data_IF_851095523171
#
_entry.id   IF_851095523171
#
_cell.length_a   1.000
_cell.length_b   1.000
_cell.length_c   1.000
_cell.angle_alpha   90.00
_cell.angle_beta   90.00
_cell.angle_gamma   90.00
#
_symmetry.space_group_name_H-M   'P 1'
#
loop_
_entity.id
_entity.type
_entity.pdbx_description
1 polymer ?
#
# COMPACT_ATOMS: atom_id res chain seq x y z
N UNK A 1 -0.13 -2.01 -0.95
CA UNK A 1 0.64 -2.97 -1.26
C UNK A 1 1.11 -2.67 -2.86
N UNK A 2 2.34 -3.02 -2.16
CA UNK A 2 3.57 -2.75 -3.83
C UNK A 2 3.60 -3.93 -4.58
N UNK A 3 3.99 -3.99 -6.12
CA UNK A 3 4.01 -5.18 -6.73
C UNK A 3 5.63 -5.31 -7.30
N UNK A 4 5.97 -6.67 -7.02
CA UNK A 4 7.33 -6.99 -7.83
C UNK A 4 7.36 -6.57 -9.35
N UNK A 5 8.45 -5.95 -9.57
CA UNK A 5 8.61 -5.50 -10.96
C UNK A 5 9.07 -5.96 -12.15
N UNK A 6 8.98 -7.42 -11.54
CA UNK A 6 9.61 -8.58 -12.75
C UNK A 6 8.49 -9.38 -12.46
N UNK A 7 7.47 -9.31 -11.72
CA UNK A 7 6.63 -10.21 -11.92
C UNK A 7 5.14 -9.87 -12.42
N UNK A 8 4.87 -8.65 -12.56
CA UNK A 8 3.36 -7.79 -13.22
C UNK A 8 3.58 -7.74 -13.95
N UNK A 9 2.69 -7.69 -14.77
CA UNK A 9 1.93 -7.88 -16.21
C UNK A 9 1.27 -5.98 -16.72
N UNK A 10 2.51 -5.32 -17.20
CA UNK A 10 1.84 -3.93 -17.29
C UNK A 10 1.67 -3.68 -19.11
N UNK A 11 0.99 -2.73 -18.98
CA UNK A 11 0.63 -2.02 -20.45
C UNK A 11 1.77 -1.41 -21.11
N UNK A 12 1.72 -1.94 -22.55
CA UNK A 12 3.10 -1.04 -23.31
C UNK A 12 2.50 0.52 -23.63
N UNK A 13 3.14 1.64 -23.02
CA UNK A 13 3.52 2.90 -22.96
C UNK A 13 4.44 3.08 -24.06
N UNK A 14 4.31 5.04 -24.51
CA UNK A 14 5.42 6.09 -24.99
C UNK A 14 5.10 6.83 -24.20
N UNK A 15 6.59 7.06 -22.57
CA UNK A 15 6.10 8.17 -22.12
C UNK A 15 7.69 9.48 -22.71
N UNK A 16 6.97 10.12 -22.91
CA UNK A 16 8.06 11.58 -24.08
C UNK A 16 8.77 10.95 -25.54
N UNK A 17 7.82 10.03 -26.30
CA UNK A 17 9.02 9.56 -27.13
C UNK A 17 9.77 8.24 -26.82
N UNK A 18 9.93 7.57 -25.44
CA UNK A 18 10.31 6.67 -24.38
C UNK A 18 9.46 5.83 -24.72
N UNK A 19 9.85 4.42 -25.48
CA UNK A 19 9.25 3.02 -25.08
C UNK A 19 9.17 2.83 -23.07
N UNK A 20 8.20 2.42 -22.94
CA UNK A 20 8.01 2.33 -21.68
C UNK A 20 6.46 1.41 -20.74
N UNK A 21 6.81 0.76 -19.86
CA UNK A 21 5.94 -0.26 -19.36
C UNK A 21 5.28 0.32 -18.21
N UNK A 22 3.61 0.07 -17.96
CA UNK A 22 3.02 1.01 -17.31
C UNK A 22 1.90 -0.07 -16.13
N UNK A 23 2.17 0.59 -14.94
CA UNK A 23 0.94 -0.66 -14.03
C UNK A 23 0.04 0.49 -13.58
N UNK A 24 -0.71 0.45 -13.00
CA UNK A 24 -1.62 0.56 -12.02
C UNK A 24 -1.40 0.68 -10.58
N UNK A 25 -0.96 -0.54 -10.41
CA UNK A 25 0.11 -0.70 -8.98
C UNK A 25 1.29 0.03 -8.59
N UNK A 26 1.40 -0.36 -7.92
CA UNK A 26 2.65 0.66 -7.00
C UNK A 26 4.27 -0.14 -7.09
N UNK A 27 4.94 -0.53 -7.84
CA UNK A 27 5.96 -0.91 -7.64
C UNK A 27 6.91 -0.90 -6.70
N UNK A 28 7.15 -2.33 -6.03
CA UNK A 28 8.77 -2.40 -4.96
C UNK A 28 9.95 -1.66 -5.33
N UNK A 29 10.25 -0.41 -5.59
CA UNK A 29 11.38 0.24 -5.84
C UNK A 29 12.95 -0.87 -5.49
N UNK A 30 13.01 -1.62 -4.69
CA UNK A 30 13.78 -2.81 -4.44
C UNK A 30 13.92 -3.49 -5.42
N UNK A 31 12.56 -3.93 -6.10
CA UNK A 31 12.51 -4.97 -6.97
C UNK A 31 12.49 -4.36 -8.19
N UNK A 32 13.64 -3.00 -8.92
CA UNK A 32 13.28 -2.62 -10.10
C UNK A 32 14.98 -2.66 -10.56
N UNK A 33 14.79 -3.46 -11.79
CA UNK A 33 16.25 -4.07 -12.41
C UNK A 33 17.51 -2.33 -12.42
N UNK A 34 18.84 -3.17 -12.31
CA UNK A 34 19.97 -2.57 -12.76
C UNK A 34 19.68 -1.63 -14.12
N UNK A 35 20.12 -0.36 -14.14
CA UNK A 35 19.49 0.09 -15.76
C UNK A 35 18.57 0.54 -16.12
N UNK A 36 17.37 0.06 -15.05
CA UNK A 36 16.21 0.90 -15.16
C UNK A 36 15.66 1.69 -14.16
N UNK A 37 14.51 2.42 -14.48
CA UNK A 37 14.15 3.79 -13.73
C UNK A 37 12.39 3.77 -13.44
N UNK A 38 11.75 3.65 -12.16
CA UNK A 38 11.14 3.69 -12.31
C UNK A 38 10.53 4.66 -11.68
N UNK A 39 9.36 5.45 -11.99
CA UNK A 39 8.97 6.48 -12.12
C UNK A 39 7.17 6.64 -11.92
N UNK A 40 6.88 7.32 -10.31
CA UNK A 40 5.38 7.20 -10.65
C UNK A 40 4.73 8.63 -11.16
N UNK A 41 3.44 7.79 -11.41
CA UNK A 41 2.55 8.40 -12.43
C UNK A 41 1.40 9.43 -11.28
N UNK A 42 1.04 10.48 -11.13
CA UNK A 42 0.18 11.33 -10.50
C UNK A 42 -0.76 11.27 -11.30
N UNK A 43 -1.89 11.43 -10.86
CA UNK A 43 -3.54 11.46 -11.11
C UNK A 43 -3.47 13.37 -11.46
N UNK A 44 -4.80 13.52 -12.09
CA UNK A 44 -4.74 14.84 -11.96
C UNK A 44 -5.17 14.74 -10.74
N UNK A 45 -5.84 16.12 -9.77
CA UNK A 45 -6.69 15.93 -8.06
C UNK A 45 -8.10 15.98 -8.89
N UNK A 46 -8.51 16.47 -9.67
CA UNK A 46 -10.03 15.98 -10.59
C UNK A 46 -10.05 14.38 -10.81
N UNK A 47 -9.13 13.84 -11.17
CA UNK A 47 -9.44 11.65 -11.90
C UNK A 47 -8.26 11.33 -11.26
N UNK A 48 -7.94 11.36 -9.81
CA UNK A 48 -6.83 10.38 -9.97
C UNK A 48 -6.22 9.23 -10.89
N UNK A 49 -7.24 8.89 -11.27
CA UNK A 49 -6.75 7.38 -12.60
C UNK A 49 -6.04 8.50 -14.16
N UNK A 50 -6.15 10.14 -14.33
CA UNK A 50 -5.68 10.73 -15.55
C UNK A 50 -4.04 11.03 -14.81
N UNK A 51 -3.42 10.84 -15.46
CA UNK A 51 -1.64 10.95 -14.93
C UNK A 51 -1.65 12.50 -15.34
N UNK A 52 -0.71 13.01 -15.23
CA UNK A 52 -0.47 14.27 -15.39
C UNK A 52 0.53 14.89 -15.11
N UNK A 53 1.60 13.89 -14.17
CA UNK A 53 3.34 14.13 -14.19
C UNK A 53 3.68 12.89 -13.48
N UNK A 54 4.73 12.74 -14.59
CA UNK A 54 5.63 11.74 -13.73
C UNK A 54 6.86 12.63 -13.03
N UNK A 55 7.08 11.34 -11.41
CA UNK A 55 8.23 12.05 -10.55
C UNK A 55 8.78 10.46 -9.99
N UNK A 56 9.67 10.70 -9.53
CA UNK A 56 10.41 9.64 -9.03
C UNK A 56 9.81 9.09 -7.76
N UNK A 57 8.64 9.39 -7.15
CA UNK A 57 7.76 8.92 -5.97
C UNK A 57 6.60 10.11 -5.91
N UNK A 58 5.23 8.98 -5.81
CA UNK A 58 4.03 9.90 -5.69
C UNK A 58 3.56 9.57 -4.52
N UNK A 59 3.41 9.85 -3.30
CA UNK A 59 2.18 9.72 -2.04
C UNK A 59 1.16 10.03 -2.35
N UNK A 60 0.48 10.90 -2.69
CA UNK A 60 -0.58 11.27 -2.98
C UNK A 60 -1.57 11.37 -4.06
N UNK A 61 -2.65 11.07 -5.18
CA UNK A 61 -3.07 10.52 -5.95
C UNK A 61 -2.05 9.68 -6.90
N UNK A 62 -1.82 8.87 -6.64
CA UNK A 62 -0.93 7.70 -7.73
C UNK A 62 -1.92 7.23 -8.44
N UNK A 63 -1.87 7.28 -10.06
CA UNK A 63 -2.52 7.08 -11.02
C UNK A 63 -1.74 5.46 -11.33
N UNK A 64 -0.36 5.40 -11.42
CA UNK A 64 0.19 4.60 -11.43
C UNK A 64 1.60 4.49 -11.34
N UNK A 65 2.54 3.32 -12.02
CA UNK A 65 3.92 3.42 -12.22
C UNK A 65 4.44 3.26 -13.69
N UNK A 66 5.50 3.49 -14.46
CA UNK A 66 6.20 3.36 -15.56
C UNK A 66 7.59 2.79 -15.04
N UNK A 67 8.05 1.87 -15.49
CA UNK A 67 9.66 1.55 -15.71
C UNK A 67 9.76 2.24 -17.38
N UNK A 68 11.36 2.39 -17.37
CA UNK A 68 11.98 3.18 -18.42
C UNK A 68 13.41 2.46 -18.41
N UNK A 69 14.08 1.81 -19.22
CA UNK A 69 15.54 1.40 -19.59
C UNK A 69 15.83 2.94 -19.80
N UNK A 70 16.16 3.69 -20.13
CA UNK A 70 16.43 5.14 -20.31
C UNK A 70 15.79 6.37 -19.31
N UNK A 71 16.72 6.77 -18.70
CA UNK A 71 16.23 7.46 -17.55
C UNK A 71 15.10 8.81 -17.83
N UNK A 72 14.51 9.04 -17.42
CA UNK A 72 13.72 10.09 -17.55
C UNK A 72 14.25 11.68 -16.79
N UNK A 73 14.69 12.38 -17.95
CA UNK A 73 15.15 13.92 -17.10
C UNK A 73 13.81 14.79 -16.36
N UNK A 74 14.01 14.09 -14.76
CA UNK A 74 12.99 15.09 -13.79
C UNK A 74 13.98 16.33 -13.57
N UNK A 75 13.12 17.46 -13.59
CA UNK A 75 13.52 18.95 -13.28
C UNK A 75 14.01 18.97 -11.96
N UNK A 76 14.65 20.09 -11.44
CA UNK A 76 15.32 19.83 -10.26
C UNK A 76 13.69 20.21 -9.16
N UNK A 77 12.64 20.46 -9.59
CA UNK A 77 11.45 20.61 -9.17
C UNK A 77 10.87 19.50 -8.48
N UNK A 78 11.19 18.57 -9.02
CA UNK A 78 10.99 17.09 -8.09
C UNK A 78 9.63 16.67 -9.21
N UNK A 79 9.29 16.85 -10.53
CA UNK A 79 8.67 16.22 -10.92
C UNK A 79 8.08 16.80 -12.52
N UNK A 80 8.24 16.13 -13.73
CA UNK A 80 7.55 16.56 -15.04
C UNK A 80 6.35 16.15 -15.75
N UNK A 81 5.83 17.04 -16.40
CA UNK A 81 4.35 17.24 -16.37
C UNK A 81 4.71 16.21 -17.98
N UNK A 82 3.21 15.49 -18.08
CA UNK A 82 2.74 14.97 -19.49
C UNK A 82 2.52 15.79 -20.41
N UNK A 83 1.77 16.64 -20.19
CA UNK A 83 1.14 17.13 -21.16
C UNK A 83 0.47 16.62 -22.22
N UNK A 84 0.05 15.17 -22.51
CA UNK A 84 -0.28 14.26 -23.46
C UNK A 84 0.51 13.56 -23.87
N UNK A 85 2.10 13.19 -23.23
CA UNK A 85 3.24 12.71 -23.59
C UNK A 85 3.34 11.35 -23.12
N UNK A 86 2.21 10.64 -23.17
CA UNK A 86 2.03 9.18 -22.52
C UNK A 86 0.73 8.67 -23.33
N UNK A 87 1.50 7.76 -23.91
CA UNK A 87 0.62 7.03 -25.11
C UNK A 87 0.44 5.86 -24.86
N UNK A 88 -1.08 4.99 -24.74
CA UNK A 88 -1.27 3.64 -24.56
C UNK A 88 -1.19 3.43 -25.71
N UNK A 89 -0.59 1.85 -25.62
CA UNK A 89 -0.14 0.77 -26.97
C UNK A 89 -0.99 0.36 -27.06
N UNK A 90 -2.00 -0.21 -25.74
CA UNK A 90 -3.14 -0.95 -25.89
C UNK A 90 -2.76 -2.65 -25.81
N UNK A 91 -0.77 -2.83 -25.67
CA UNK A 91 -0.67 -4.02 -25.70
C UNK A 91 0.02 -4.45 -24.34
N UNK A 92 -0.04 -5.67 -23.38
CA UNK A 92 0.31 -6.47 -22.35
C UNK A 92 1.39 -6.99 -22.25
N UNK A 93 2.43 -6.77 -21.73
CA UNK A 93 3.49 -7.58 -21.85
C UNK A 93 4.05 -7.24 -20.48
N UNK A 94 5.11 -8.32 -19.96
CA UNK A 94 5.86 -8.34 -19.08
C UNK A 94 7.26 -7.94 -19.08
N UNK A 95 7.62 -7.23 -18.32
CA UNK A 95 9.34 -6.71 -18.20
C UNK A 95 10.58 -7.86 -19.22
N UNK A 96 9.95 -8.69 -19.27
CA UNK A 96 11.16 -9.73 -20.06
C UNK A 96 10.56 -9.40 -22.04
N UNK A 97 9.15 -9.75 -21.95
CA UNK A 97 9.08 -9.43 -23.35
C UNK A 97 9.04 -8.15 -24.02
N UNK A 98 9.24 -7.23 -22.93
CA UNK A 98 9.34 -5.71 -23.47
C UNK A 98 10.77 -5.65 -24.08
N UNK A 99 11.76 -6.26 -22.75
CA UNK A 99 13.63 -6.73 -23.29
C UNK A 99 13.51 -7.02 -24.86
N UNK A 100 13.04 -8.63 -25.27
CA UNK A 100 12.70 -9.32 -26.23
C UNK A 100 12.57 -8.58 -27.73
N UNK A 101 11.33 -7.65 -27.19
CA UNK A 101 11.11 -7.06 -28.43
C UNK A 101 11.79 -5.75 -28.64
N UNK A 102 12.51 -5.38 -27.79
CA UNK A 102 13.42 -4.06 -27.84
C UNK A 102 14.90 -4.87 -28.32
N UNK A 103 14.93 -5.53 -28.30
CA UNK A 103 16.22 -6.10 -28.36
C UNK A 103 17.37 -5.87 -27.03
N UNK A 104 16.76 -5.24 -26.07
CA UNK A 104 17.41 -4.80 -24.65
C UNK A 104 18.09 -6.24 -24.01
N UNK A 105 18.75 -6.46 -23.25
CA UNK A 105 19.31 -7.40 -22.63
C UNK A 105 18.45 -7.50 -21.32
N UNK A 106 17.89 -8.41 -20.91
CA UNK A 106 16.70 -8.37 -19.82
C UNK A 106 17.64 -8.46 -18.33
N UNK A 107 17.68 -7.24 -17.64
CA UNK A 107 18.71 -7.35 -16.35
C UNK A 107 18.37 -8.77 -15.72
N UNK A 108 18.60 -9.68 -15.63
CA UNK A 108 18.66 -10.81 -14.82
C UNK A 108 18.13 -10.35 -13.67
N UNK A 109 17.36 -10.57 -12.68
CA UNK A 109 17.58 -10.78 -11.38
C UNK A 109 18.90 -10.14 -10.10
N UNK A 110 19.54 -9.24 -10.23
CA UNK A 110 20.31 -10.03 -9.16
C UNK A 110 20.10 -10.67 -8.27
N UNK A 111 20.25 -12.25 -8.42
CA UNK A 111 19.43 -13.19 -7.81
C UNK A 111 19.48 -13.79 -6.64
N UNK A 112 19.97 -12.56 -6.21
CA UNK A 112 20.78 -12.77 -4.45
C UNK A 112 20.31 -11.05 -3.66
N UNK A 113 19.40 -10.24 -4.50
CA UNK A 113 18.89 -8.69 -3.97
C UNK A 113 18.22 -8.95 -2.39
N UNK A 114 18.78 -8.17 -1.40
CA UNK A 114 18.32 -8.54 -0.25
C UNK A 114 17.82 -7.20 0.57
N UNK A 115 17.02 -6.87 1.02
CA UNK A 115 15.98 -6.02 1.82
C UNK A 115 16.38 -6.18 2.99
N UNK A 116 15.79 -4.91 3.74
CA UNK A 116 15.74 -4.66 5.19
C UNK A 116 14.84 -5.76 5.94
N UNK A 117 14.96 -6.13 7.18
CA UNK A 117 13.88 -6.95 7.96
C UNK A 117 12.87 -5.92 8.48
N UNK A 118 11.66 -6.87 8.23
CA UNK A 118 10.62 -6.08 9.34
C UNK A 118 10.75 -5.94 10.32
N UNK A 119 10.23 -5.34 11.59
CA UNK A 119 10.33 -5.79 13.28
C UNK A 119 9.47 -6.98 13.56
N UNK A 120 8.64 -6.88 12.76
CA UNK A 120 7.63 -8.45 13.11
C UNK A 120 8.13 -9.69 12.57
N UNK A 121 9.48 -9.58 11.71
CA UNK A 121 9.97 -10.54 11.43
C UNK A 121 10.79 -11.23 12.31
N UNK A 122 11.54 -10.29 13.24
CA UNK A 122 12.63 -10.67 13.93
C UNK A 122 12.64 -11.97 14.65
N UNK A 123 11.89 -12.56 14.83
CA UNK A 123 12.12 -14.11 15.02
C UNK A 123 12.68 -15.23 14.27
N UNK A 124 12.32 -14.94 13.00
CA UNK A 124 12.74 -15.49 11.84
C UNK A 124 14.80 -15.53 11.60
N UNK A 125 15.04 -14.71 12.55
CA UNK A 125 16.69 -14.26 12.16
C UNK A 125 17.51 -15.03 13.42
N UNK A 126 16.83 -15.64 14.17
CA UNK A 126 17.03 -16.41 15.57
C UNK A 126 16.45 -18.67 15.23
N UNK A 127 17.33 -19.07 15.91
CA UNK A 127 16.60 -20.36 16.28
C UNK A 127 15.52 -20.02 17.12
N UNK A 128 14.45 -20.63 17.14
CA UNK A 128 12.82 -20.68 17.67
C UNK A 128 12.51 -22.16 18.52
N UNK A 129 13.79 -23.34 17.93
CA UNK A 129 13.63 -24.27 18.73
C UNK A 129 12.93 -25.60 18.09
N UNK A 130 13.45 -26.77 17.89
CA UNK A 130 13.20 -27.39 16.57
C UNK A 130 12.07 -27.52 16.11
N UNK A 131 10.70 -27.61 17.28
CA UNK A 131 9.74 -27.63 16.80
C UNK A 131 9.03 -26.36 15.64
N UNK A 132 9.36 -25.70 16.15
CA UNK A 132 9.11 -24.00 15.56
C UNK A 132 9.89 -23.69 14.67
N UNK A 133 11.02 -24.14 14.33
CA UNK A 133 11.88 -24.25 13.16
C UNK A 133 11.41 -24.88 12.06
N UNK A 134 10.88 -26.32 12.59
CA UNK A 134 10.15 -27.20 11.45
C UNK A 134 9.00 -26.46 11.05
N UNK A 135 8.02 -26.26 11.76
CA UNK A 135 6.46 -25.39 11.70
C UNK A 135 7.01 -24.43 10.78
N UNK A 136 8.20 -23.88 10.66
CA UNK A 136 8.24 -22.92 10.03
C UNK A 136 9.01 -22.58 8.38
N UNK A 137 9.46 -24.31 8.28
CA UNK A 137 9.69 -24.69 6.95
C UNK A 137 11.26 -24.33 6.93
N UNK A 138 12.21 -23.92 7.97
CA UNK A 138 13.78 -23.90 8.34
C UNK A 138 14.40 -25.19 7.95
N UNK A 139 15.08 -25.03 6.68
CA UNK A 139 15.96 -26.41 6.29
C UNK A 139 17.01 -26.24 7.03
N UNK A 140 17.80 -24.76 7.43
CA UNK A 140 19.22 -24.87 8.38
C UNK A 140 19.78 -23.46 8.59
N UNK A 141 20.87 -23.67 9.63
CA UNK A 141 21.22 -22.40 9.54
C UNK A 141 22.48 -22.22 9.11
N UNK A 142 23.08 -21.31 8.53
CA UNK A 142 24.93 -21.31 8.16
C UNK A 142 25.52 -20.38 8.87
N UNK A 143 26.49 -20.90 9.47
CA UNK A 143 27.27 -20.08 10.38
C UNK A 143 28.40 -19.59 10.11
N UNK A 144 28.76 -18.05 10.17
CA UNK A 144 30.05 -17.84 9.38
C UNK A 144 30.59 -15.95 10.22
N UNK A 145 31.87 -15.66 9.92
CA UNK A 145 32.33 -14.54 10.54
C UNK A 145 33.45 -14.46 9.97
N UNK A 146 33.87 -12.89 10.48
CA UNK A 146 35.18 -12.57 9.41
C UNK A 146 36.33 -12.73 10.53
N UNK A 147 37.65 -13.51 9.61
CA UNK A 147 38.55 -13.33 10.64
C UNK A 147 39.33 -12.34 11.28
N UNK A 148 40.70 -12.80 12.12
CA UNK A 148 41.49 -10.93 12.14
C UNK A 148 41.97 -10.79 11.10
N UNK A 149 42.39 -10.98 9.38
CA UNK A 149 42.18 -10.50 8.55
C UNK A 149 41.30 -9.43 7.50
N UNK A 150 40.07 -9.83 8.12
CA UNK A 150 38.70 -9.13 7.71
C UNK A 150 38.36 -10.15 6.74
N UNK A 151 38.98 -11.53 6.49
CA UNK A 151 38.28 -12.15 5.32
C UNK A 151 37.15 -13.08 5.85
N UNK A 152 36.16 -13.44 5.37
CA UNK A 152 34.49 -14.56 4.91
C UNK A 152 35.19 -15.70 5.56
N UNK A 153 34.99 -16.45 6.93
CA UNK A 153 35.17 -17.57 6.96
C UNK A 153 33.80 -18.34 7.62
N UNK A 154 33.52 -19.17 7.14
CA UNK A 154 32.89 -20.47 7.11
C UNK A 154 32.91 -21.79 8.55
N UNK A 155 31.87 -21.86 9.86
CA UNK A 155 32.50 -22.29 10.78
C UNK A 155 31.37 -23.36 10.60
N UNK A 156 29.85 -23.33 10.34
CA UNK A 156 29.03 -24.80 10.13
C UNK A 156 28.03 -24.39 9.49
N UNK A 157 27.12 -25.52 9.18
CA UNK A 157 25.69 -25.40 9.04
C UNK A 157 24.73 -26.37 9.46
N UNK A 158 24.04 -26.23 10.24
CA UNK A 158 23.36 -26.82 11.29
C UNK A 158 21.72 -27.29 10.43
N UNK A 159 21.59 -28.57 10.64
CA UNK A 159 20.53 -29.08 10.11
C UNK A 159 19.34 -28.51 10.98
N UNK A 160 18.21 -28.35 10.39
CA UNK A 160 16.65 -28.27 10.81
C UNK A 160 15.77 -29.21 10.21
N UNK A 161 15.54 -29.29 9.14
CA UNK A 161 14.67 -30.39 8.31
C UNK A 161 15.91 -31.04 7.33
N UNK A 162 16.34 -31.70 7.08
CA UNK A 162 17.50 -32.34 6.62
C UNK A 162 16.73 -33.01 5.26
N UNK A 163 15.53 -33.43 5.30
CA UNK A 163 14.64 -33.76 3.84
C UNK A 163 14.49 -32.75 3.05
N UNK A 164 14.56 -31.11 3.66
CA UNK A 164 14.39 -30.52 2.83
C UNK A 164 15.49 -29.92 1.80
N UNK A 165 16.71 -30.55 2.40
CA UNK A 165 17.95 -29.82 1.73
C UNK A 165 18.11 -30.65 0.77
N UNK A 166 17.47 -30.55 -0.27
CA UNK A 166 17.81 -31.34 -1.52
C UNK A 166 18.70 -30.39 -2.06
N UNK A 167 19.01 -31.71 -3.62
CA UNK A 167 20.33 -30.96 -4.35
C UNK A 167 20.24 -29.55 -4.97
N UNK A 168 18.97 -29.26 -5.44
CA UNK A 168 18.69 -28.05 -5.91
C UNK A 168 18.94 -26.74 -5.16
N UNK A 169 18.45 -27.26 -3.57
CA UNK A 169 18.66 -26.14 -2.73
C UNK A 169 19.92 -25.88 -2.30
N UNK A 170 21.13 -27.17 -2.50
CA UNK A 170 22.54 -26.73 -1.83
C UNK A 170 23.09 -26.03 -3.26
N UNK A 171 22.65 -26.77 -4.62
CA UNK A 171 23.36 -25.69 -5.71
C UNK A 171 23.22 -24.34 -5.82
N UNK A 172 21.75 -23.72 -5.33
CA UNK A 172 21.41 -22.24 -5.02
C UNK A 172 21.95 -21.81 -3.96
N UNK A 173 22.05 -22.38 -3.57
CA UNK A 173 23.00 -21.91 -2.13
C UNK A 173 24.12 -21.61 -1.61
N UNK A 174 24.70 -23.01 -2.72
CA UNK A 174 26.45 -22.41 -2.97
C UNK A 174 26.10 -21.53 -3.81
N UNK A 175 25.39 -21.12 -5.14
CA UNK A 175 25.79 -19.92 -5.90
C UNK A 175 25.34 -19.34 -5.22
N UNK A 176 24.14 -19.00 -4.17
CA UNK A 176 23.96 -17.53 -3.27
C UNK A 176 25.11 -16.85 -2.62
N UNK A 177 25.66 -17.83 -1.82
CA UNK A 177 26.72 -17.21 -0.70
C UNK A 177 28.44 -17.19 -1.47
N UNK A 178 28.59 -17.92 -2.98
CA UNK A 178 29.30 -17.42 -3.53
C UNK A 178 29.08 -15.71 -4.57
N UNK A 179 28.03 -15.36 -4.91
CA UNK A 179 27.98 -14.60 -5.81
C UNK A 179 27.93 -13.13 -4.30
N UNK A 180 27.78 -13.28 -2.75
CA UNK A 180 27.48 -12.29 -1.90
C UNK A 180 29.09 -12.21 -1.93
N UNK A 181 30.03 -13.33 -2.03
CA UNK A 181 31.02 -13.28 -1.83
C UNK A 181 31.88 -12.63 -2.65
N UNK A 182 31.62 -12.73 -3.94
CA UNK A 182 32.27 -12.19 -5.10
C UNK A 182 31.87 -10.35 -5.09
N UNK A 183 30.45 -10.21 -4.93
CA UNK A 183 29.91 -9.17 -5.90
C UNK A 183 29.33 -8.61 -4.45
N UNK A 184 29.18 -8.94 -2.93
CA UNK A 184 28.37 -8.08 -2.19
C UNK A 184 28.93 -8.32 -0.91
N UNK A 185 28.07 -8.28 -0.11
CA UNK A 185 28.76 -7.68 1.59
C UNK A 185 29.60 -9.26 2.36
N UNK A 186 29.22 -10.16 1.79
CA UNK A 186 30.48 -11.29 2.45
C UNK A 186 31.68 -11.63 1.73
N UNK A 187 32.35 -10.26 0.46
CA UNK A 187 33.35 -10.48 0.20
C UNK A 187 34.64 -10.18 1.57
N UNK A 188 34.41 -9.20 2.08
CA UNK A 188 35.11 -8.68 3.34
C UNK A 188 34.47 -7.97 4.46
N UNK A 189 35.26 -7.92 5.78
CA UNK A 189 34.78 -6.98 6.64
C UNK A 189 34.43 -5.48 6.50
N UNK A 190 35.24 -4.91 5.59
CA UNK A 190 35.01 -3.54 5.05
C UNK A 190 33.88 -3.73 4.11
N UNK A 191 33.26 -4.60 3.09
CA UNK A 191 32.14 -4.63 2.38
C UNK A 191 30.83 -5.01 3.48
N UNK A 192 30.91 -5.81 3.87
CA UNK A 192 30.23 -5.88 5.36
C UNK A 192 29.70 -4.98 6.25
N UNK A 193 30.81 -4.10 6.70
CA UNK A 193 30.58 -2.86 7.31
C UNK A 193 29.91 -1.63 6.59
N UNK A 194 30.50 -1.57 4.97
CA UNK A 194 29.82 -0.23 4.35
C UNK A 194 28.70 -0.82 3.83
N UNK A 195 28.05 -2.03 3.63
CA UNK A 195 26.76 -2.21 3.09
C UNK A 195 25.78 -2.30 4.49
N UNK A 196 26.32 -2.88 5.73
CA UNK A 196 25.24 -2.77 7.21
C UNK A 196 25.45 -0.98 7.32
N UNK A 197 26.51 0.12 7.21
CA UNK A 197 25.96 1.49 7.20
C UNK A 197 25.28 2.12 6.16
N UNK A 198 25.27 1.76 4.71
CA UNK A 198 24.51 2.62 4.25
C UNK A 198 22.59 1.53 4.44
N UNK A 199 22.60 0.84 5.01
CA UNK A 199 21.54 0.28 5.47
C UNK A 199 20.91 0.21 6.62
N UNK A 200 21.03 1.69 7.37
CA UNK A 200 20.36 2.12 8.75
C UNK A 200 18.86 1.48 8.93
N UNK A 201 18.15 1.37 7.72
CA UNK A 201 16.87 0.32 8.35
C UNK A 201 17.04 -0.93 8.45
N UNK A 202 18.14 -1.46 8.21
CA UNK A 202 18.56 -2.78 8.72
C UNK A 202 18.80 -3.12 9.95
N UNK A 203 18.75 -2.31 10.85
CA UNK A 203 19.57 -2.02 11.97
C UNK A 203 18.35 -2.80 13.29
N UNK A 204 19.08 -3.85 13.62
CA UNK A 204 17.56 -4.28 14.85
C UNK A 204 17.60 -3.27 16.25
N UNK A 205 16.77 -3.31 16.86
CA UNK A 205 16.42 -2.88 17.89
C UNK A 205 16.89 -3.87 19.05
N UNK A 206 18.27 -4.40 19.12
CA UNK A 206 18.39 -5.56 20.05
C UNK A 206 19.00 -4.95 21.33
N UNK A 207 18.36 -5.34 22.33
CA UNK A 207 18.63 -4.95 24.01
C UNK A 207 19.92 -5.14 24.10
N UNK A 208 21.02 -6.09 23.78
CA UNK A 208 21.87 -6.55 24.09
C UNK A 208 23.02 -6.32 23.18
N UNK A 209 22.45 -5.91 21.81
CA UNK A 209 23.49 -6.10 21.07
C UNK A 209 23.74 -4.72 19.70
N UNK A 210 23.85 -3.56 20.16
CA UNK A 210 23.53 -2.34 19.17
C UNK A 210 23.72 -2.14 18.11
N UNK A 211 24.18 -2.88 17.68
CA UNK A 211 24.99 -3.33 16.05
C UNK A 211 24.45 -4.47 15.48
N UNK A 212 23.44 -4.94 15.36
CA UNK A 212 23.17 -6.08 14.87
C UNK A 212 21.86 -5.78 13.41
N UNK A 213 22.26 -6.36 12.03
CA UNK A 213 21.84 -6.07 11.43
C UNK A 213 21.29 -7.12 10.48
N UNK A 214 19.58 -6.84 10.14
CA UNK A 214 19.14 -8.61 9.55
C UNK A 214 18.59 -8.26 7.92
N UNK A 215 18.88 -8.97 7.42
CA UNK A 215 18.71 -8.57 5.72
C UNK A 215 17.96 -10.21 5.28
N UNK A 216 16.94 -10.07 4.50
CA UNK A 216 16.53 -10.85 4.12
C UNK A 216 16.12 -10.86 2.57
N UNK A 217 16.13 -12.12 1.82
CA UNK A 217 16.14 -11.81 0.44
C UNK A 217 15.70 -13.36 -0.11
N UNK A 218 15.15 -13.14 -0.77
CA UNK A 218 13.56 -14.28 -1.43
C UNK A 218 14.50 -14.77 -3.09
N UNK A 219 14.44 -16.03 -3.25
CA UNK A 219 14.47 -16.95 -4.51
C UNK A 219 13.05 -16.95 -4.64
N UNK A 220 13.03 -17.59 -5.38
CA UNK A 220 11.48 -18.60 -6.05
C UNK A 220 10.94 -19.70 -5.11
N UNK A 221 12.03 -20.33 -4.28
CA UNK A 221 11.99 -21.32 -3.79
C UNK A 221 12.14 -21.08 -2.34
N UNK A 222 12.98 -20.62 -1.77
CA UNK A 222 14.05 -19.95 -0.72
C UNK A 222 13.52 -19.19 0.14
N UNK A 223 13.18 -18.90 1.44
CA UNK A 223 13.74 -17.21 1.90
C UNK A 223 14.98 -17.43 3.19
N UNK A 224 15.90 -16.41 2.51
CA UNK A 224 17.64 -16.20 3.29
C UNK A 224 16.91 -15.12 4.16
N UNK A 225 17.57 -15.43 5.73
CA UNK A 225 16.99 -14.29 6.36
C UNK A 225 18.17 -14.28 7.36
N UNK A 226 19.26 -13.20 7.18
CA UNK A 226 20.75 -13.12 7.45
C UNK A 226 20.90 -12.14 8.35
N UNK A 227 21.65 -12.51 9.61
CA UNK A 227 21.77 -11.56 10.90
C UNK A 227 22.82 -11.69 10.78
N UNK A 228 24.08 -10.26 10.63
CA UNK A 228 25.36 -9.99 10.29
C UNK A 228 26.15 -9.07 11.50
N UNK A 229 26.79 -9.29 11.94
CA UNK A 229 27.64 -8.38 13.18
C UNK A 229 28.76 -8.04 12.50
N UNK A 230 28.68 -6.63 11.82
CA UNK A 230 29.67 -5.79 11.22
C UNK A 230 31.11 -5.45 12.02
N UNK A 231 30.43 -5.41 13.35
CA UNK A 231 31.71 -4.81 14.60
C UNK A 231 32.60 -6.22 14.86
N UNK A 232 31.99 -7.75 14.70
CA UNK A 232 33.09 -8.35 14.92
C UNK A 232 32.37 -8.78 16.59
N UNK A 233 33.11 -9.93 17.14
CA UNK A 233 32.56 -10.62 18.38
C UNK A 233 32.14 -11.58 18.86
N UNK A 234 31.01 -12.03 17.43
CA UNK A 234 30.12 -13.36 17.56
C UNK A 234 30.05 -13.39 15.80
N UNK A 235 29.32 -14.82 15.96
CA UNK A 235 29.06 -15.34 14.77
C UNK A 235 28.03 -14.68 14.14
N UNK A 236 27.97 -14.50 12.94
CA UNK A 236 26.74 -14.28 11.51
C UNK A 236 25.89 -15.43 10.91
N UNK A 237 24.85 -15.10 10.69
CA UNK A 237 23.92 -16.45 10.35
C UNK A 237 23.00 -15.98 8.95
N UNK A 238 22.99 -16.82 8.10
CA UNK A 238 22.28 -17.33 7.67
C UNK A 238 21.10 -18.49 7.70
N UNK A 239 20.01 -18.07 7.62
CA UNK A 239 19.12 -19.26 7.91
C UNK A 239 18.28 -19.08 6.46
N UNK A 240 17.43 -20.38 6.40
CA UNK A 240 17.30 -20.53 4.97
C UNK A 240 16.12 -21.52 5.08
N UNK A 241 15.14 -21.22 4.75
CA UNK A 241 13.17 -21.14 4.78
C UNK A 241 12.90 -21.95 3.77
N UNK A 242 12.29 -22.57 3.42
CA UNK A 242 11.43 -23.00 2.12
C UNK A 242 10.02 -22.15 2.15
N UNK A 243 10.17 -21.44 1.11
CA UNK A 243 9.24 -19.90 1.24
C UNK A 243 7.49 -20.48 0.83
N UNK A 244 7.40 -21.45 0.22
CA UNK A 244 6.04 -22.04 0.15
C UNK A 244 5.24 -21.99 1.93
N UNK A 245 6.60 -23.07 2.82
CA UNK A 245 6.40 -23.18 3.75
C UNK A 245 6.41 -21.95 4.94
N UNK A 246 7.13 -21.82 5.00
CA UNK A 246 7.10 -20.11 5.60
C UNK A 246 6.01 -19.28 5.28
N UNK A 247 5.30 -19.08 4.59
CA UNK A 247 4.05 -18.17 3.87
C UNK A 247 3.07 -18.88 4.89
N UNK A 248 2.83 -20.05 4.56
CA UNK A 248 1.38 -20.84 4.96
C UNK A 248 1.85 -20.81 6.61
N UNK A 249 2.80 -21.17 7.39
CA UNK A 249 3.39 -20.80 8.82
C UNK A 249 3.05 -19.33 9.12
N UNK A 250 3.42 -18.55 8.25
CA UNK A 250 3.47 -16.82 8.59
C UNK A 250 1.93 -16.19 8.17
N UNK A 251 1.21 -16.75 7.22
CA UNK A 251 -0.22 -16.78 7.11
C UNK A 251 -0.98 -16.35 8.26
N UNK A 252 -1.77 -14.58 8.34
CA UNK A 252 -2.64 -14.03 9.00
C UNK A 252 -3.69 -15.17 9.53
N UNK A 253 -3.98 -15.07 10.90
CA UNK A 253 -4.99 -16.21 11.29
C UNK A 253 -6.50 -15.01 10.40
N UNK A 254 -6.93 -16.02 9.76
CA UNK A 254 -8.62 -15.25 9.13
C UNK A 254 -9.82 -15.56 10.15
N UNK A 255 -9.51 -16.44 10.51
CA UNK A 255 -10.43 -16.98 11.65
C UNK A 255 -10.71 -17.66 12.76
N UNK A 256 -11.21 -18.31 13.76
CA UNK A 256 -11.17 -19.27 14.81
C UNK A 256 -12.38 -19.60 14.98
N UNK A 257 -12.41 -21.02 15.35
CA UNK A 257 -13.43 -21.48 15.88
C UNK A 257 -12.95 -22.22 17.10
N UNK A 258 -14.39 -22.28 17.97
CA UNK A 258 -14.72 -22.96 19.16
C UNK A 258 -15.56 -23.54 19.80
N UNK A 259 -15.48 -24.73 20.84
CA UNK A 259 -16.24 -26.11 21.06
C UNK A 259 -16.16 -25.80 22.37
N UNK A 260 -18.18 -26.49 22.96
CA UNK A 260 -18.12 -26.58 24.46
C UNK A 260 -17.49 -27.35 25.22
N UNK A 261 -16.66 -28.32 24.42
CA UNK A 261 -15.43 -29.18 24.61
C UNK A 261 -14.04 -28.13 25.44
N UNK A 262 -14.06 -26.95 24.84
CA UNK A 262 -12.67 -25.53 25.00
C UNK A 262 -11.81 -26.16 24.08
N UNK A 263 -12.10 -26.83 22.94
CA UNK A 263 -11.29 -26.96 21.90
C UNK A 263 -11.95 -25.27 20.96
N UNK A 264 -10.55 -24.86 20.33
CA UNK A 264 -9.80 -23.76 19.39
C UNK A 264 -9.17 -23.97 18.43
N UNK A 265 -9.71 -23.08 17.27
CA UNK A 265 -8.88 -24.19 15.95
C UNK A 265 -8.53 -22.85 15.48
N UNK A 266 -7.78 -22.26 14.98
CA UNK A 266 -7.28 -21.11 14.39
C UNK A 266 -6.68 -21.50 12.45
N UNK A 267 -7.70 -20.58 11.94
CA UNK A 267 -7.60 -20.99 10.11
C UNK A 267 -6.68 -19.89 9.68
N UNK A 268 -6.00 -20.15 8.80
CA UNK A 268 -5.65 -19.24 7.73
C UNK A 268 -5.89 -19.44 6.27
N UNK A 269 -6.43 -20.54 5.86
CA UNK A 269 -6.66 -20.73 4.82
C UNK A 269 -8.22 -20.24 4.77
N UNK A 270 -9.42 -19.52 3.49
CA UNK A 270 -10.56 -18.97 3.75
C UNK A 270 -11.59 -20.33 3.47
N UNK A 271 -11.22 -21.22 2.19
CA UNK A 271 -11.79 -21.96 1.87
C UNK A 271 -11.96 -23.13 2.84
N UNK A 272 -10.73 -23.53 3.69
CA UNK A 272 -11.03 -25.06 4.88
C UNK A 272 -11.89 -24.01 5.46
N UNK A 273 -11.73 -22.62 6.23
CA UNK A 273 -12.59 -21.92 7.20
C UNK A 273 -14.16 -22.36 7.21
N UNK A 274 -14.00 -21.27 6.07
CA UNK A 274 -15.95 -21.42 5.44
C UNK A 274 -16.37 -22.89 5.44
N UNK A 275 -15.75 -24.34 4.65
CA UNK A 275 -16.01 -25.20 5.02
C UNK A 275 -16.50 -26.05 6.21
N UNK A 276 -15.76 -25.55 7.51
CA UNK A 276 -15.81 -25.63 8.84
C UNK A 276 -16.85 -24.85 9.38
N UNK A 277 -17.19 -24.12 9.08
CA UNK A 277 -18.12 -23.12 9.36
C UNK A 277 -19.62 -23.75 8.95
N UNK A 278 -19.53 -23.56 7.71
CA UNK A 278 -20.39 -24.60 6.90
C UNK A 278 -20.85 -25.86 7.92
N UNK A 279 -20.11 -26.66 7.80
CA UNK A 279 -20.13 -28.21 8.16
C UNK A 279 -20.36 -28.10 10.00
N UNK A 280 -19.94 -27.53 10.74
CA UNK A 280 -20.21 -27.36 12.39
C UNK A 280 -21.61 -26.27 12.74
N UNK A 281 -21.61 -25.26 11.68
CA UNK A 281 -22.49 -24.39 12.20
C UNK A 281 -24.27 -24.76 12.53
N UNK A 282 -24.51 -26.02 11.89
CA UNK A 282 -26.08 -26.70 11.96
C UNK A 282 -25.74 -27.53 13.49
N UNK A 283 -24.71 -27.95 13.98
CA UNK A 283 -24.74 -28.93 14.98
C UNK A 283 -23.95 -27.45 15.98
N UNK A 284 -24.25 -26.42 16.06
CA UNK A 284 -24.44 -25.48 17.13
C UNK A 284 -25.05 -25.75 18.73
N UNK A 285 -26.18 -26.31 18.47
CA UNK A 285 -27.09 -26.30 19.52
C UNK A 285 -26.65 -27.70 20.44
N UNK A 286 -25.63 -28.74 19.88
CA UNK A 286 -24.92 -29.68 20.36
C UNK A 286 -23.20 -29.80 20.71
N UNK A 287 -23.60 -28.78 19.76
CA UNK A 287 -21.98 -28.76 20.48
C UNK A 287 -21.23 -27.46 20.66
N UNK A 288 -21.86 -26.50 20.86
CA UNK A 288 -21.99 -25.15 21.25
C UNK A 288 -20.55 -24.90 20.32
N UNK A 289 -20.62 -24.66 18.98
CA UNK A 289 -19.93 -24.40 18.57
C UNK A 289 -20.10 -22.71 17.96
N UNK A 290 -18.58 -22.53 17.70
CA UNK A 290 -18.57 -20.79 17.85
C UNK A 290 -17.68 -20.26 17.05
N UNK A 291 -17.64 -19.50 16.08
CA UNK A 291 -16.94 -18.42 15.22
C UNK A 291 -16.84 -17.42 15.15
N UNK A 292 -15.13 -16.85 15.10
CA UNK A 292 -14.64 -15.81 15.11
C UNK A 292 -14.07 -15.12 13.67
N UNK A 293 -14.44 -14.33 13.07
CA UNK A 293 -14.03 -13.65 11.67
C UNK A 293 -13.18 -12.66 11.75
N UNK A 294 -11.93 -12.95 11.63
CA UNK A 294 -10.52 -12.13 11.93
C UNK A 294 -9.77 -11.34 11.01
N UNK A 295 -10.54 -11.55 9.69
CA UNK A 295 -9.95 -11.15 8.49
C UNK A 295 -10.86 -9.81 8.07
N UNK A 296 -10.22 -9.08 7.54
CA UNK A 296 -10.82 -7.74 6.64
C UNK A 296 -11.53 -8.32 5.43
N UNK A 297 -10.74 -9.42 4.84
CA UNK A 297 -11.17 -9.55 3.71
C UNK A 297 -12.89 -10.06 3.12
N UNK A 298 -13.63 -8.69 2.11
CA UNK A 298 -15.07 -8.59 2.51
C UNK A 298 -15.60 -9.92 1.52
N UNK A 299 -14.89 -10.47 0.97
CA UNK A 299 -15.63 -12.14 -0.06
C UNK A 299 -15.71 -13.12 1.31
N UNK A 300 -14.57 -13.02 2.05
CA UNK A 300 -14.79 -14.13 3.40
C UNK A 300 -15.69 -13.92 4.51
N UNK A 301 -15.45 -12.36 4.69
CA UNK A 301 -16.74 -12.10 5.76
C UNK A 301 -18.32 -12.25 4.90
N UNK A 302 -18.82 -11.42 3.89
CA UNK A 302 -19.70 -12.31 3.48
C UNK A 302 -19.97 -13.71 3.43
N UNK A 303 -19.25 -14.13 2.46
CA UNK A 303 -19.13 -15.85 2.55
C UNK A 303 -19.75 -16.68 3.71
N UNK A 304 -19.54 -16.48 4.64
CA UNK A 304 -19.91 -16.54 6.41
C UNK A 304 -21.50 -15.93 6.67
N UNK A 305 -21.35 -14.96 6.45
CA UNK A 305 -23.02 -14.63 6.54
C UNK A 305 -23.68 -15.18 5.67
N UNK A 306 -23.46 -15.66 4.20
CA UNK A 306 -24.36 -16.30 3.38
C UNK A 306 -24.30 -17.61 3.97
N UNK A 307 -23.55 -18.58 4.72
CA UNK A 307 -23.69 -19.25 5.36
C UNK A 307 -24.95 -19.26 6.55
N UNK A 308 -24.62 -18.34 7.19
CA UNK A 308 -25.67 -18.40 8.20
C UNK A 308 -27.00 -17.88 7.92
N UNK A 309 -26.84 -16.56 6.55
CA UNK A 309 -28.68 -16.52 6.24
C UNK A 309 -28.98 -18.12 5.57
N UNK A 310 -28.47 -18.50 4.90
CA UNK A 310 -28.76 -19.84 3.77
C UNK A 310 -29.13 -21.30 5.42
N UNK A 311 -28.43 -21.32 6.27
CA UNK A 311 -28.88 -21.81 7.66
C UNK A 311 -30.44 -21.58 7.89
N UNK A 312 -30.87 -20.61 7.82
CA UNK A 312 -32.56 -20.24 8.16
C UNK A 312 -33.14 -20.11 6.57
N UNK A 313 -32.83 -20.42 5.53
CA UNK A 313 -32.88 -20.67 4.44
C UNK A 313 -33.81 -19.08 4.04
N UNK A 314 -33.10 -18.25 4.62
CA UNK A 314 -33.19 -16.33 4.16
C UNK A 314 -31.84 -16.23 3.04
N UNK A 315 -32.01 -15.10 1.90
CA UNK A 315 -30.85 -14.61 1.16
C UNK A 315 -30.13 -13.47 2.41
N UNK A 316 -28.78 -13.92 2.10
CA UNK A 316 -28.02 -12.18 2.75
C UNK A 316 -28.19 -11.09 2.39
N UNK A 317 -28.99 -10.05 2.36
CA UNK A 317 -29.46 -8.99 2.26
C UNK A 317 -28.61 -7.95 2.39
N UNK A 318 -27.24 -8.07 2.19
CA UNK A 318 -26.23 -7.35 2.19
C UNK A 318 -25.25 -7.45 1.00
N UNK A 319 -25.08 -6.54 -0.23
CA UNK A 319 -23.73 -6.69 -1.03
C UNK A 319 -22.92 -6.94 -0.71
N UNK A 320 -21.84 -7.41 -1.62
CA UNK A 320 -20.56 -7.24 -1.09
C UNK A 320 -19.86 -5.76 -0.83
N UNK A 321 -20.41 -4.72 -1.40
CA UNK A 321 -19.45 -3.37 -1.05
C UNK A 321 -20.03 -3.08 0.52
N UNK A 322 -21.13 -3.56 0.79
CA UNK A 322 -21.71 -3.35 2.38
C UNK A 322 -20.60 -4.31 2.88
N UNK A 323 -19.74 -5.02 3.10
CA UNK A 323 -18.36 -5.36 3.37
C UNK A 323 -17.48 -5.19 3.50
N UNK A 324 -17.07 -4.15 2.98
CA UNK A 324 -16.01 -3.09 2.60
C UNK A 324 -15.83 -2.05 3.38
N UNK A 325 -16.71 -1.47 4.37
CA UNK A 325 -16.66 -0.66 5.41
C UNK A 325 -16.63 -1.01 6.89
N UNK A 326 -15.38 -0.96 7.73
CA UNK A 326 -15.70 -1.16 9.17
C UNK A 326 -16.76 -1.34 9.74
N UNK A 327 -17.06 -1.51 10.89
CA UNK A 327 -18.86 -1.59 11.64
C UNK A 327 -18.49 0.24 12.34
N UNK A 328 -17.53 0.63 12.92
CA UNK A 328 -17.33 1.69 13.25
C UNK A 328 -17.24 2.83 11.80
N UNK A 329 -16.97 2.84 10.81
CA UNK A 329 -16.97 3.25 9.77
C UNK A 329 -18.05 3.52 9.38
N UNK A 330 -19.07 2.89 9.00
CA UNK A 330 -20.35 2.77 8.92
C UNK A 330 -21.39 3.36 9.94
N UNK A 331 -20.53 3.24 11.27
CA UNK A 331 -21.40 3.87 12.35
C UNK A 331 -21.27 5.35 11.95
N UNK A 332 -20.04 6.06 11.98
CA UNK A 332 -19.91 7.07 11.97
C UNK A 332 -20.27 7.95 10.89
N UNK A 333 -20.95 7.31 9.39
CA UNK A 333 -21.30 8.00 8.63
C UNK A 333 -22.75 8.25 8.88
N UNK A 334 -23.37 6.96 9.79
CA UNK A 334 -25.05 6.98 10.28
C UNK A 334 -24.93 8.52 11.50
N UNK A 335 -24.17 8.43 11.97
CA UNK A 335 -23.82 9.07 13.31
C UNK A 335 -23.78 10.62 12.22
N UNK A 336 -22.96 10.54 11.48
CA UNK A 336 -22.60 11.98 11.01
C UNK A 336 -23.99 12.89 9.73
N UNK A 337 -25.07 11.68 9.53
CA UNK A 337 -26.23 11.88 8.86
C UNK A 337 -27.35 12.53 9.93
N UNK A 338 -27.38 12.05 11.39
CA UNK A 338 -27.79 12.64 12.62
C UNK A 338 -28.11 13.93 12.69
N UNK A 339 -29.03 14.96 12.43
CA UNK A 339 -28.94 16.00 12.92
C UNK A 339 -29.30 16.41 14.23
N UNK A 340 -29.65 15.53 14.87
CA UNK A 340 -29.91 16.07 16.59
C UNK A 340 -28.24 15.57 17.36
N UNK A 341 -27.47 15.52 16.77
CA UNK A 341 -26.00 14.72 17.03
C UNK A 341 -25.20 16.24 17.18
N UNK A 342 -23.83 16.38 17.91
CA UNK A 342 -23.11 17.41 18.03
C UNK A 342 -21.67 17.02 17.23
N UNK A 343 -22.32 17.86 16.11
CA UNK A 343 -21.38 17.97 14.91
C UNK A 343 -19.88 18.24 14.84
N UNK A 344 -19.14 18.08 14.21
CA UNK A 344 -17.86 18.98 14.18
C UNK A 344 -17.57 19.36 12.23
N UNK A 345 -16.92 20.78 11.93
CA UNK A 345 -17.36 21.16 10.46
C UNK A 345 -15.27 21.40 10.68
N UNK A 346 -14.94 21.09 9.82
CA UNK A 346 -13.57 21.32 9.00
C UNK A 346 -13.88 22.23 7.97
N UNK A 347 -13.50 23.74 7.72
CA UNK A 347 -13.24 25.07 6.64
C UNK A 347 -12.13 24.62 6.14
N UNK A 348 -12.01 24.60 5.00
CA UNK A 348 -11.15 24.47 3.95
C UNK A 348 -10.73 25.40 2.82
N UNK A 349 -10.17 26.11 2.21
CA UNK A 349 -9.77 26.37 0.92
C UNK A 349 -8.95 25.63 0.41
N UNK A 350 -9.12 25.75 -0.99
CA UNK A 350 -8.18 24.96 -1.79
C UNK A 350 -7.80 25.83 -3.16
N UNK A 351 -6.70 26.52 -2.60
CA UNK A 351 -6.04 27.44 -3.60
C UNK A 351 -5.54 26.24 -4.97
N UNK A 352 -5.25 26.83 -6.14
CA UNK A 352 -4.86 26.09 -7.20
C UNK A 352 -5.48 25.08 -7.44
N UNK A 353 -6.99 24.32 -6.97
CA UNK A 353 -7.50 23.30 -6.61
C UNK A 353 -7.10 22.43 -7.55
N UNK A 354 -6.57 21.64 -8.32
CA UNK A 354 -5.54 20.09 -9.02
C UNK A 354 -5.35 21.41 -9.99
N UNK A 355 -4.59 21.92 -9.77
CA UNK A 355 -3.45 22.85 -10.54
C UNK A 355 -2.39 22.52 -9.92
N UNK A 356 -1.12 23.15 -10.42
CA UNK A 356 0.59 23.05 -10.13
C UNK A 356 0.45 24.30 -8.37
N UNK A 357 1.22 24.03 -8.18
CA UNK A 357 0.42 24.95 -6.75
C UNK A 357 -0.66 24.87 -5.96
N UNK A 358 -0.98 23.73 -5.94
CA UNK A 358 -2.53 23.35 -5.15
C UNK A 358 -1.45 23.64 -3.52
N UNK A 359 -2.76 23.82 -2.65
CA UNK A 359 -2.49 24.06 -1.20
C UNK A 359 -3.87 24.41 -0.75
N UNK A 360 -4.05 23.45 0.67
CA UNK A 360 -5.11 23.21 1.41
C UNK A 360 -4.49 24.29 2.31
N UNK A 361 -5.60 25.52 2.71
CA UNK A 361 -5.79 26.33 3.73
C UNK A 361 -6.72 25.80 4.75
N UNK A 362 -6.45 25.59 6.10
CA UNK A 362 -7.90 25.03 6.82
C UNK A 362 -8.00 26.07 8.01
N UNK A 363 -9.03 26.42 8.31
CA UNK A 363 -9.78 27.68 8.87
C UNK A 363 -10.54 26.95 10.19
N UNK A 364 -10.74 27.39 11.34
CA UNK A 364 -11.64 27.53 12.05
C UNK A 364 -12.67 28.22 11.92
N UNK A 365 -12.91 28.92 10.86
CA UNK A 365 -14.42 29.53 11.17
C UNK A 365 -14.59 29.68 9.43
N UNK A 366 -15.82 29.49 9.47
CA UNK A 366 -16.64 29.91 7.73
C UNK A 366 -15.76 31.37 7.53
N UNK A 367 -16.25 32.04 8.22
CA UNK A 367 -16.07 33.92 7.37
C UNK A 367 -14.52 33.76 7.16
N UNK A 368 -13.42 33.13 8.22
CA UNK A 368 -11.79 33.40 7.85
C UNK A 368 -11.79 32.12 6.35
N UNK A 369 -12.90 31.25 6.05
CA UNK A 369 -12.40 30.73 4.84
C UNK A 369 -13.08 31.52 3.33
N UNK A 370 -14.46 32.02 3.82
CA UNK A 370 -14.94 32.97 2.65
C UNK A 370 -14.04 33.76 2.83
N UNK A 371 -13.06 34.58 3.16
CA UNK A 371 -12.72 35.81 3.02
C UNK A 371 -11.05 35.34 2.47
N UNK A 372 -10.81 34.39 2.53
CA UNK A 372 -9.47 33.59 2.14
C UNK A 372 -10.03 33.11 0.82
N UNK A 373 -10.80 32.42 0.15
CA UNK A 373 -11.24 32.27 -0.58
C UNK A 373 -11.66 33.48 -2.02
N UNK A 374 -11.87 34.49 -1.49
CA UNK A 374 -12.13 35.52 -2.08
C UNK A 374 -10.93 36.37 -2.26
N UNK A 375 -10.35 36.70 -1.46
CA UNK A 375 -8.79 37.29 -1.46
C UNK A 375 -7.77 36.80 -2.43
N UNK A 376 -8.35 35.06 -2.77
CA UNK A 376 -7.33 34.52 -3.46
C UNK A 376 -7.59 34.72 -4.82
N UNK A 377 -6.38 35.46 -5.52
CA UNK A 377 -6.22 35.78 -7.44
C UNK A 377 -6.31 34.63 -8.40
N UNK A 378 -6.34 33.32 -7.71
CA UNK A 378 -6.33 32.37 -8.61
C UNK A 378 -7.69 31.83 -9.42
N UNK A 379 -7.51 31.26 -10.59
CA UNK A 379 -8.76 31.01 -11.30
C UNK A 379 -9.45 29.34 -10.92
N UNK A 380 -8.04 28.84 -10.39
CA UNK A 380 -9.17 27.10 -10.08
C UNK A 380 -8.88 27.55 -8.19
N UNK A 381 -10.02 27.44 -7.59
CA UNK A 381 -10.00 27.75 -5.99
C UNK A 381 -11.47 26.61 -5.59
N UNK A 382 -11.57 25.87 -4.13
CA UNK A 382 -12.88 25.76 -4.01
C UNK A 382 -12.72 25.47 -2.30
N UNK A 383 -13.99 26.47 -2.10
CA UNK A 383 -14.31 26.64 -0.79
C UNK A 383 -14.86 24.90 -0.14
N UNK A 384 -14.41 24.22 0.95
CA UNK A 384 -14.72 22.95 1.38
C UNK A 384 -15.38 22.86 2.76
N UNK A 385 -16.04 22.10 2.76
CA UNK A 385 -16.33 21.35 4.26
C UNK A 385 -16.41 20.10 4.49
N UNK A 386 -15.87 19.30 5.90
CA UNK A 386 -15.60 18.08 6.01
C UNK A 386 -16.57 18.03 7.49
N UNK A 387 -17.53 17.15 7.68
CA UNK A 387 -18.21 16.74 9.07
C UNK A 387 -17.63 15.38 9.20
N UNK A 388 -17.35 15.66 10.09
CA UNK A 388 -17.20 14.66 11.38
C UNK A 388 -16.04 13.69 10.58
N UNK A 389 -14.76 14.41 9.94
CA UNK A 389 -13.94 14.01 9.24
C UNK A 389 -14.43 12.68 8.20
N UNK A 390 -15.64 12.10 8.39
CA UNK A 390 -16.28 11.25 7.62
C UNK A 390 -16.55 11.58 6.33
N UNK A 391 -17.28 12.96 5.98
CA UNK A 391 -17.84 13.26 4.95
C UNK A 391 -17.57 14.96 4.56
N UNK A 392 -17.08 14.57 2.80
CA UNK A 392 -16.68 16.23 2.27
C UNK A 392 -17.13 16.67 1.60
N UNK A 393 -18.24 17.95 1.41
CA UNK A 393 -18.87 18.53 0.67
C UNK A 393 -18.11 19.89 -0.10
N UNK A 394 -18.02 20.49 -1.12
CA UNK A 394 -18.02 21.46 -1.69
C UNK A 394 -19.22 23.03 -1.56
N UNK A 395 -18.75 23.54 -1.78
CA UNK A 395 -19.74 24.88 -1.00
C UNK A 395 -19.49 25.98 -2.12
N UNK A 396 -18.30 26.45 -2.43
CA UNK A 396 -18.19 27.42 -3.95
C UNK A 396 -17.13 26.94 -4.29
N UNK A 397 -17.33 26.95 -5.81
CA UNK A 397 -16.69 26.71 -7.01
C UNK A 397 -15.74 27.77 -7.65
N UNK A 398 -14.23 28.02 -7.80
CA UNK A 398 -14.10 28.48 -9.20
C UNK A 398 -13.47 28.07 -9.65
N UNK A 399 -14.13 28.07 -11.30
CA UNK A 399 -13.12 27.53 -12.15
C UNK A 399 -12.98 28.43 -13.62
N UNK A 400 -11.92 28.32 -13.98
CA UNK A 400 -11.33 29.74 -15.00
C UNK A 400 -12.12 31.07 -14.75
N UNK A 401 -11.61 31.15 -13.36
CA UNK A 401 -11.99 32.49 -12.61
C UNK A 401 -13.52 32.92 -12.57
N UNK A 402 -14.48 31.85 -12.92
CA UNK A 402 -15.96 32.15 -13.04
C UNK A 402 -15.99 31.44 -11.29
N UNK A 403 -16.76 32.28 -10.82
CA UNK A 403 -16.94 31.51 -9.42
C UNK A 403 -18.91 31.08 -9.03
N UNK A 404 -19.05 29.75 -8.84
CA UNK A 404 -20.54 29.45 -8.68
C UNK A 404 -20.20 28.67 -6.85
N UNK A 405 -21.80 28.89 -7.30
CA UNK A 405 -22.26 28.48 -5.46
C UNK A 405 -22.52 26.36 -5.97
N UNK A 406 -21.95 25.51 -5.09
CA UNK A 406 -22.51 24.27 -5.33
C UNK A 406 -23.32 24.14 -4.28
N UNK A 407 -24.63 22.95 -5.10
CA UNK A 407 -25.49 22.95 -4.74
C UNK A 407 -25.87 21.61 -4.48
N UNK A 408 -24.38 20.24 -4.68
CA UNK A 408 -24.92 19.12 -4.25
C UNK A 408 -24.81 18.76 -3.25
N UNK A 409 -24.93 19.58 -2.19
CA UNK A 409 -24.78 19.07 -0.39
C UNK A 409 -26.45 18.52 -0.27
N UNK A 410 -27.33 19.78 -1.13
CA UNK A 410 -28.52 19.15 -0.98
C UNK A 410 -28.97 17.72 -1.11
N UNK A 411 -28.40 16.50 -1.77
CA UNK A 411 -28.54 15.44 -2.49
C UNK A 411 -27.85 14.64 -1.25
N UNK A 412 -26.91 14.88 -0.55
CA UNK A 412 -26.32 14.72 0.49
C UNK A 412 -27.22 14.28 1.69
N UNK A 413 -27.83 13.06 1.97
CA UNK A 413 -28.38 13.07 3.07
C UNK A 413 -27.56 13.42 4.39
N UNK A 414 -26.35 13.56 4.62
CA UNK A 414 -25.44 13.40 5.74
C UNK A 414 -25.31 15.56 5.51
N UNK A 415 -25.79 16.27 4.26
CA UNK A 415 -26.10 17.75 4.98
C UNK A 415 -27.09 18.06 4.28
N UNK A 416 -28.16 17.54 3.61
CA UNK A 416 -29.13 18.11 3.34
C UNK A 416 -30.00 18.52 4.56
N UNK A 417 -30.30 17.85 5.55
CA UNK A 417 -31.18 18.88 6.59
C UNK A 417 -30.07 20.17 7.81
N UNK A 418 -29.07 20.12 7.19
CA UNK A 418 -28.06 20.47 8.44
C UNK A 418 -27.94 22.25 8.09
N UNK A 419 -28.00 22.97 9.00
CA UNK A 419 -28.83 23.94 9.41
C UNK A 419 -26.93 24.66 9.25
N UNK A 420 -26.05 24.33 9.61
CA UNK A 420 -24.87 24.97 9.67
C UNK A 420 -24.31 25.57 8.04
N UNK A 421 -24.47 24.06 7.29
CA UNK A 421 -24.26 24.19 5.65
C UNK A 421 -25.51 25.27 5.26
N UNK A 422 -26.75 24.84 5.20
CA UNK A 422 -27.52 25.90 5.15
C UNK A 422 -27.45 27.42 5.21
N UNK A 423 -26.93 27.95 6.46
CA UNK A 423 -26.26 29.31 7.05
C UNK A 423 -24.77 29.47 6.26
N UNK A 424 -24.28 28.86 5.86
CA UNK A 424 -23.02 28.58 5.18
C UNK A 424 -23.27 29.29 3.40
N UNK A 425 -24.57 28.80 3.17
CA UNK A 425 -24.87 28.72 1.77
C UNK A 425 -25.32 30.49 1.59
N UNK A 426 -26.20 30.39 2.52
CA UNK A 426 -26.90 31.77 2.62
C UNK A 426 -25.78 33.01 2.58
N UNK A 427 -24.50 32.68 3.72
CA UNK A 427 -23.60 33.78 3.84
C UNK A 427 -22.76 33.70 2.48
N UNK A 428 -22.49 32.60 1.66
CA UNK A 428 -21.67 32.27 0.29
C UNK A 428 -22.28 33.52 -0.82
N UNK A 429 -24.02 33.72 -0.67
CA UNK A 429 -24.86 34.47 -1.39
C UNK A 429 -24.63 35.70 -1.45
N UNK A 430 -23.98 36.03 -0.35
CA UNK A 430 -23.91 37.28 0.31
C UNK A 430 -22.82 38.09 0.04
N UNK A 431 -21.57 36.72 0.10
CA UNK A 431 -20.36 37.48 0.71
C UNK A 431 -19.19 37.32 -0.51
N UNK A 432 -19.72 36.26 -1.53
CA UNK A 432 -18.58 35.99 -2.94
C UNK A 432 -19.12 37.32 -3.78
N UNK A 433 -17.94 38.17 -3.95
CA UNK A 433 -18.10 39.21 -4.78
C UNK A 433 -18.03 38.89 -6.27
N UNK A 434 -18.93 39.16 -7.50
CA UNK A 434 -19.25 38.94 -8.47
C UNK A 434 -20.42 37.79 -8.65
N UNK A 435 -21.21 37.72 -8.03
CA UNK A 435 -22.99 37.04 -8.01
C UNK A 435 -23.60 38.37 -8.83
N UNK A 436 -23.73 38.17 -10.14
CA UNK A 436 -24.95 38.96 -10.57
C UNK A 436 -26.41 38.54 -9.56
N UNK A 437 -27.11 39.63 -9.59
CA UNK A 437 -28.22 39.91 -9.12
C UNK A 437 -28.87 39.64 -9.60
N UNK A 438 -29.47 38.37 -10.80
CA UNK A 438 -30.76 38.29 -11.60
C UNK A 438 -32.02 38.89 -11.03
N UNK A 439 -31.94 40.41 -10.16
CA UNK A 439 -32.95 40.64 -10.40
C UNK A 439 -34.44 40.81 -11.78
N UNK A 440 -35.09 40.53 -11.95
CA UNK A 440 -36.32 40.70 -12.79
C UNK A 440 -36.27 42.32 -13.22
N UNK A 441 -36.05 42.40 -14.92
CA UNK A 441 -36.19 44.41 -14.93
C UNK A 441 -37.80 43.89 -15.69
N UNK A 442 -38.10 45.66 -14.42
CA UNK A 442 -39.38 45.75 -15.13
C UNK A 442 -39.31 46.66 -15.96
N UNK A 443 -39.41 46.17 -17.34
CA UNK A 443 -39.70 47.33 -18.30
C UNK A 443 -41.40 47.87 -18.46
N UNK A 444 -40.68 48.81 -17.30
CA UNK A 444 -42.16 49.77 -18.07
C UNK A 444 -41.94 51.02 -18.69
N UNK A 445 -42.99 50.72 -19.99
CA UNK A 445 -43.43 52.67 -20.18
C UNK A 445 -42.88 52.35 -21.37
N UNK A 446 -42.87 52.65 -22.81
CA UNK A 446 -44.36 53.35 -23.03
C UNK A 446 -43.64 54.83 -23.36
N UNK A 447 -43.65 55.32 -25.03
CA UNK A 447 -44.77 55.73 -25.83
C UNK A 447 -44.21 55.86 -27.52
#
# INVERSE_FOLDING_TARGET
MSVNAREEDFEYVELFGIPALFTNSRIDRATVPEGWYAYDLRGSDYDPGEPVTVEPNVTVNHAGTILTHEPVTIPKEGFRRLKGRLDFLGESLTLEEFCDERGLIYPEPNKYQMCAASEDEGALFFSQGAEKDAELGCIGHFRFYFDQGGRFTVSSWDDHRPELKTQAFKDEFDELVNTLREKGMLGDLSAARSFCYEHEDAKMVDRYRPDTYAFKLETDAHTYCMRVFPNGGDYSYIYAYDKAQLQQATAPIIGKVSFASGETLAYTDPAIFLQVVKNELPYKPTSGFQYEVLTDDPQVRKAVDDILYDMFGEENPRPLEDYGLTEKGRKALLDAENPDLPHTYDWFVMENFCCKGEKRHGFSSLTGAIDHFNGLGCTEKRLCVTKDAVSTIYMAITHDGETQLDEGWRENPRFAQDSVIQEANVRLQLGIAGLEQSGPTMTLGGM
#
